data_IF_579371386144
#
_entry.id   IF_579371386144
#
_cell.length_a   1.000
_cell.length_b   1.000
_cell.length_c   1.000
_cell.angle_alpha   90.00
_cell.angle_beta   90.00
_cell.angle_gamma   90.00
#
_symmetry.space_group_name_H-M   'P 1'
#
loop_
_entity.id
_entity.type
_entity.pdbx_description
1 polymer ?
#
# COMPACT_ATOMS: atom_id res chain seq x y z
N UNK A 1 -22.67 0.92 10.93
CA UNK A 1 -23.05 0.52 9.94
C UNK A 1 -21.75 0.01 9.58
N UNK A 2 -21.19 -1.58 9.05
CA UNK A 2 -20.35 -1.95 8.98
C UNK A 2 -20.26 -2.31 7.14
N UNK A 3 -19.63 -1.86 6.13
CA UNK A 3 -19.33 -1.80 5.23
C UNK A 3 -18.85 -3.59 5.15
N UNK A 4 -19.67 -4.65 5.08
CA UNK A 4 -19.51 -5.66 4.46
C UNK A 4 -19.19 -6.13 2.71
N UNK A 5 -17.87 -6.19 2.51
CA UNK A 5 -17.65 -6.34 1.36
C UNK A 5 -18.40 -7.48 0.67
N UNK A 6 -18.90 -6.94 -0.60
CA UNK A 6 -19.88 -7.62 -1.36
C UNK A 6 -19.20 -8.66 -1.97
N UNK A 7 -18.20 -9.65 -1.35
CA UNK A 7 -17.01 -10.98 -1.70
C UNK A 7 -16.82 -10.32 -3.16
N UNK A 8 -16.24 -9.03 -3.65
CA UNK A 8 -15.92 -8.77 -4.64
C UNK A 8 -14.21 -8.68 -4.10
N UNK A 9 -13.34 -9.32 -5.43
CA UNK A 9 -12.02 -8.48 -4.77
C UNK A 9 -11.66 -7.55 -5.18
N UNK A 10 -10.78 -6.68 -4.35
CA UNK A 10 -10.41 -5.49 -5.16
C UNK A 10 -8.92 -5.40 -4.90
N UNK A 11 -8.41 -5.05 -6.09
CA UNK A 11 -7.12 -5.09 -7.01
C UNK A 11 -6.50 -3.51 -6.88
N UNK A 12 -5.98 -2.73 -6.25
CA UNK A 12 -5.79 -1.12 -6.11
C UNK A 12 -4.38 -1.81 -6.81
N UNK A 13 -4.27 -0.72 -8.02
CA UNK A 13 -3.02 -0.60 -8.78
C UNK A 13 -2.28 0.69 -8.86
N UNK A 14 -1.59 1.16 -8.26
CA UNK A 14 -0.89 2.08 -7.92
C UNK A 14 0.29 2.47 -8.46
N UNK A 15 -0.06 3.95 -9.33
CA UNK A 15 0.88 4.41 -10.21
C UNK A 15 2.38 5.97 -9.48
N UNK A 16 1.81 6.25 -7.97
CA UNK A 16 2.63 7.11 -7.40
C UNK A 16 1.13 7.78 -6.16
N UNK A 17 2.64 7.44 -4.92
CA UNK A 17 1.88 7.29 -4.04
C UNK A 17 2.22 8.92 -3.34
N UNK A 18 1.97 9.96 -3.87
CA UNK A 18 2.67 11.25 -3.47
C UNK A 18 2.32 11.55 -1.78
N UNK A 19 3.32 12.44 -1.32
CA UNK A 19 3.38 12.24 0.51
C UNK A 19 3.65 10.90 1.48
N UNK A 20 2.59 9.90 0.73
CA UNK A 20 2.71 8.76 1.70
C UNK A 20 3.70 7.85 1.81
N UNK A 21 4.73 8.10 0.73
CA UNK A 21 5.95 7.36 0.65
C UNK A 21 7.25 8.28 1.83
N UNK A 22 7.06 9.62 2.33
CA UNK A 22 7.36 10.31 3.19
C UNK A 22 8.09 10.17 4.06
N UNK A 23 9.14 8.71 4.67
CA UNK A 23 9.75 8.97 5.85
C UNK A 23 10.48 10.18 6.64
N UNK A 24 10.40 10.00 7.50
CA UNK A 24 11.56 11.43 8.75
C UNK A 24 13.16 10.97 7.93
N UNK A 25 13.73 9.40 7.36
CA UNK A 25 14.82 9.49 7.23
C UNK A 25 14.64 10.48 5.72
N UNK A 26 13.91 10.66 4.71
CA UNK A 26 13.98 11.03 3.49
C UNK A 26 13.90 12.60 3.73
N UNK A 27 13.72 13.18 5.40
CA UNK A 27 13.72 14.41 5.66
C UNK A 27 14.69 14.98 6.14
N UNK A 28 15.93 14.76 5.24
CA UNK A 28 17.38 15.45 5.78
C UNK A 28 17.87 16.58 5.47
N UNK A 29 16.79 17.32 5.00
CA UNK A 29 17.69 18.82 4.40
C UNK A 29 17.15 19.99 5.45
N UNK A 30 17.53 21.25 5.06
CA UNK A 30 17.75 21.96 6.23
C UNK A 30 16.22 22.69 6.19
N UNK A 31 14.96 22.47 5.63
CA UNK A 31 13.60 22.65 5.77
C UNK A 31 12.98 21.25 6.80
N UNK A 32 14.41 19.91 6.86
CA UNK A 32 13.17 18.76 7.48
C UNK A 32 12.45 19.09 8.60
N UNK A 33 12.71 20.09 9.46
CA UNK A 33 11.74 20.28 10.44
C UNK A 33 10.22 20.97 10.13
N UNK A 34 10.30 21.88 9.01
CA UNK A 34 9.02 22.43 8.84
C UNK A 34 8.24 21.53 7.66
N UNK A 35 8.99 20.58 6.72
CA UNK A 35 8.79 19.62 6.05
C UNK A 35 8.11 18.59 7.02
N UNK A 36 8.38 18.17 8.14
CA UNK A 36 8.21 17.37 9.24
C UNK A 36 6.73 17.82 9.53
N UNK A 37 6.62 18.99 9.86
CA UNK A 37 5.64 19.36 10.88
C UNK A 37 4.29 19.74 9.64
N UNK A 38 4.51 20.06 8.30
CA UNK A 38 3.87 20.04 7.68
C UNK A 38 3.15 19.14 6.78
N UNK A 39 3.89 17.84 6.96
CA UNK A 39 3.47 16.92 5.48
C UNK A 39 3.38 15.30 6.81
N UNK A 40 4.17 15.55 7.44
CA UNK A 40 4.41 14.14 8.74
C UNK A 40 2.94 13.69 9.14
N UNK A 41 2.28 14.81 9.52
CA UNK A 41 0.50 13.97 9.66
C UNK A 41 -0.35 13.23 8.11
N UNK A 42 -0.33 13.95 6.97
CA UNK A 42 -0.65 13.08 5.77
C UNK A 42 -0.10 12.53 5.42
N UNK A 43 1.49 11.94 5.54
CA UNK A 43 2.34 11.02 5.39
C UNK A 43 1.52 9.82 6.32
N UNK A 44 1.53 10.03 7.73
CA UNK A 44 1.24 9.08 8.32
C UNK A 44 -0.05 8.59 8.52
N UNK A 45 -1.25 9.67 8.04
CA UNK A 45 -2.27 9.35 7.89
C UNK A 45 -3.00 8.30 6.60
N UNK A 46 -2.23 8.69 5.64
CA UNK A 46 -1.98 7.80 4.30
C UNK A 46 -1.55 6.52 4.56
N UNK A 47 -0.17 6.03 5.18
CA UNK A 47 -0.16 4.68 5.48
C UNK A 47 -0.86 4.60 6.25
N UNK A 48 -1.45 4.59 7.31
CA UNK A 48 -2.16 3.95 7.97
C UNK A 48 -3.69 3.81 7.38
N UNK A 49 -4.13 4.52 6.57
CA UNK A 49 -5.31 4.19 5.57
C UNK A 49 -5.06 2.89 4.39
N UNK A 50 -3.83 3.27 3.92
CA UNK A 50 -3.00 1.39 3.10
C UNK A 50 -3.07 0.41 4.43
N UNK A 51 -2.62 0.69 5.47
CA UNK A 51 -3.19 -0.79 6.26
C UNK A 51 -4.21 -1.35 6.82
N UNK A 52 -5.12 -0.47 6.61
CA UNK A 52 -6.17 -1.04 6.97
C UNK A 52 -6.86 -1.46 5.79
N UNK A 53 -6.57 -0.52 4.45
CA UNK A 53 -7.32 -1.07 3.26
C UNK A 53 -6.62 -2.70 2.93
N UNK A 54 -5.36 -2.62 3.31
CA UNK A 54 -4.53 -4.38 3.28
C UNK A 54 -4.38 -5.04 3.94
N UNK A 55 -5.78 -5.09 5.03
CA UNK A 55 -6.41 -5.74 6.30
C UNK A 55 -7.71 -6.56 5.94
N UNK A 56 -8.20 -6.09 5.02
CA UNK A 56 -9.56 -6.01 4.41
C UNK A 56 -9.26 -7.50 3.64
N UNK A 57 -10.38 -8.38 3.93
CA UNK A 57 -10.25 -9.81 2.96
C UNK A 57 -10.63 -9.13 1.71
N UNK A 58 -9.62 -9.33 0.60
CA UNK A 58 -10.05 -9.56 -0.78
C UNK A 58 -9.56 -8.46 -1.16
N UNK A 59 -8.66 -7.30 -0.49
CA UNK A 59 -8.39 -6.26 -1.29
C UNK A 59 -6.56 -6.83 -0.94
N UNK A 60 -5.79 -6.28 -2.19
CA UNK A 60 -4.63 -6.69 -2.45
C UNK A 60 -4.35 -5.06 -3.28
N UNK A 61 -3.24 -4.90 -2.82
CA UNK A 61 -2.81 -3.48 -3.56
C UNK A 61 -0.98 -3.94 -4.28
N UNK A 62 -0.94 -3.42 -5.70
CA UNK A 62 0.75 -3.49 -5.89
C UNK A 62 0.96 -2.29 -6.97
N UNK A 63 2.35 -2.07 -7.19
CA UNK A 63 2.62 -0.86 -7.86
C UNK A 63 2.31 -1.22 -9.19
N UNK A 64 2.21 0.12 -10.34
CA UNK A 64 2.20 -0.09 -11.52
C UNK A 64 3.09 -0.96 -12.14
N UNK A 65 3.21 -1.75 -13.49
CA UNK A 65 4.25 -2.59 -13.98
C UNK A 65 4.13 -2.16 -15.56
N UNK A 66 5.28 -2.42 -16.29
CA UNK A 66 4.99 -2.40 -17.84
C UNK A 66 3.83 -2.45 -18.86
N UNK A 67 3.50 -3.65 -18.21
CA UNK A 67 1.58 -4.00 -18.55
C UNK A 67 0.70 -2.91 -18.49
N UNK A 68 0.79 -2.35 -17.16
CA UNK A 68 -0.18 -1.57 -16.85
C UNK A 68 0.15 -0.11 -17.51
N UNK A 69 1.28 0.37 -17.60
CA UNK A 69 1.38 1.36 -18.72
C UNK A 69 1.29 1.43 -20.26
N UNK A 70 1.38 0.41 -20.33
CA UNK A 70 0.86 0.17 -21.86
C UNK A 70 -0.64 0.09 -21.76
N UNK A 71 -1.11 -0.82 -20.98
CA UNK A 71 -2.72 -0.62 -20.78
C UNK A 71 -3.46 0.63 -20.96
N UNK A 72 -2.67 2.07 -19.47
CA UNK A 72 -3.21 3.50 -19.95
C UNK A 72 -2.77 3.95 -20.78
N UNK A 73 -1.58 3.58 -21.89
CA UNK A 73 -1.10 4.30 -22.64
C UNK A 73 -2.07 3.94 -24.21
N UNK A 74 -2.17 2.91 -24.34
CA UNK A 74 -3.43 2.30 -25.42
C UNK A 74 -4.75 3.35 -25.52
N UNK A 75 -5.33 4.04 -24.82
CA UNK A 75 -6.18 4.76 -23.96
C UNK A 75 -5.71 6.03 -23.96
N UNK A 76 -4.93 6.67 -25.07
CA UNK A 76 -4.48 8.24 -24.84
C UNK A 76 -4.51 8.44 -26.73
N UNK A 77 -4.10 9.65 -26.86
CA UNK A 77 -3.90 9.90 -28.27
C UNK A 77 -2.88 9.01 -29.03
N UNK A 78 -3.27 9.32 -30.20
CA UNK A 78 -1.63 8.74 -31.59
C UNK A 78 -0.55 9.32 -30.47
N UNK A 79 0.06 10.64 -30.67
CA UNK A 79 0.86 11.62 -30.27
C UNK A 79 1.70 10.64 -28.90
N UNK A 80 0.98 10.38 -27.80
CA UNK A 80 1.29 9.68 -26.59
C UNK A 80 1.58 8.29 -27.00
N UNK A 81 0.81 7.64 -27.71
CA UNK A 81 0.56 6.46 -28.02
C UNK A 81 2.46 6.29 -28.88
N UNK A 82 2.68 7.28 -30.02
CA UNK A 82 3.89 7.35 -30.73
C UNK A 82 5.23 7.54 -30.01
N UNK A 83 4.88 8.51 -29.21
CA UNK A 83 6.08 8.67 -28.33
C UNK A 83 6.15 7.40 -27.18
N UNK A 84 5.39 6.82 -26.61
CA UNK A 84 5.53 6.09 -25.86
C UNK A 84 6.06 4.31 -26.56
N UNK A 85 5.77 4.65 -27.56
CA UNK A 85 6.35 3.24 -28.20
C UNK A 85 7.63 3.59 -28.67
N UNK A 86 7.87 4.91 -28.94
CA UNK A 86 9.34 5.33 -28.67
C UNK A 86 10.10 5.76 -27.73
N UNK A 87 9.88 5.59 -26.52
CA UNK A 87 10.37 5.60 -25.02
C UNK A 87 11.97 5.32 -25.34
N UNK A 88 12.91 6.54 -25.07
CA UNK A 88 13.88 6.36 -25.14
C UNK A 88 14.70 6.65 -26.22
N UNK A 89 14.33 6.49 -27.05
CA UNK A 89 14.87 7.66 -28.46
C UNK A 89 14.75 9.04 -27.98
N UNK A 90 16.37 9.54 -29.32
CA UNK A 90 16.29 11.12 -29.18
C UNK A 90 15.13 11.83 -29.94
N UNK A 91 14.21 11.11 -30.12
CA UNK A 91 12.97 11.92 -30.89
C UNK A 91 11.68 11.96 -30.36
N UNK A 92 11.76 11.12 -28.93
CA UNK A 92 10.63 10.92 -28.28
C UNK A 92 10.61 11.96 -26.95
N UNK A 93 9.51 12.28 -26.70
CA UNK A 93 8.90 13.49 -25.47
C UNK A 93 9.63 12.16 -23.91
N UNK A 94 9.49 11.14 -24.66
CA UNK A 94 9.91 9.74 -22.90
C UNK A 94 11.25 9.90 -23.57
N UNK A 95 12.09 10.57 -23.10
CA UNK A 95 13.35 10.70 -23.04
C UNK A 95 14.02 9.39 -22.43
N UNK A 96 15.67 8.77 -22.11
CA UNK A 96 15.51 7.88 -20.80
C UNK A 96 16.27 7.91 -20.31
N UNK A 97 15.93 9.41 -19.66
CA UNK A 97 16.25 9.45 -18.53
C UNK A 97 14.40 10.00 -17.67
N UNK A 98 13.50 9.75 -18.33
CA UNK A 98 12.18 9.74 -17.83
C UNK A 98 12.11 8.15 -18.07
N UNK A 99 12.23 7.34 -18.60
CA UNK A 99 11.90 5.97 -18.59
C UNK A 99 12.87 5.22 -17.62
N UNK A 100 14.28 5.58 -17.59
CA UNK A 100 14.84 5.44 -16.17
C UNK A 100 14.54 5.21 -14.94
N UNK A 101 13.36 6.78 -14.69
CA UNK A 101 13.41 7.54 -13.72
C UNK A 101 12.22 6.67 -13.38
N UNK A 102 10.60 6.57 -14.45
CA UNK A 102 9.70 5.98 -13.88
C UNK A 102 9.86 4.46 -13.45
N UNK A 103 11.21 3.73 -14.53
CA UNK A 103 11.57 2.22 -13.59
C UNK A 103 12.11 2.06 -12.51
N UNK A 104 12.45 3.24 -11.68
CA UNK A 104 13.58 3.53 -10.30
C UNK A 104 12.24 3.92 -9.32
N UNK A 105 11.14 4.74 -10.17
CA UNK A 105 9.99 5.07 -9.00
C UNK A 105 9.15 3.58 -9.03
N UNK A 106 8.72 2.63 -10.24
CA UNK A 106 7.73 1.94 -10.19
C UNK A 106 8.26 0.58 -9.36
N UNK A 107 9.96 0.49 -9.30
CA UNK A 107 10.01 -0.81 -7.84
C UNK A 107 10.42 -0.16 -6.49
N UNK A 108 10.53 1.60 -6.87
CA UNK A 108 10.69 2.03 -5.32
C UNK A 108 9.18 1.84 -4.53
N UNK A 109 8.40 2.12 -5.10
CA UNK A 109 6.49 1.68 -5.03
C UNK A 109 6.18 0.56 -4.74
N UNK A 110 6.87 -0.50 -5.52
CA UNK A 110 6.26 -1.92 -5.27
C UNK A 110 7.07 -2.53 -3.79
N UNK A 111 8.29 -1.91 -3.43
CA UNK A 111 8.88 -2.38 -2.26
C UNK A 111 8.39 -2.02 -1.44
N UNK A 112 8.09 -0.33 -1.31
CA UNK A 112 7.16 0.27 -0.44
C UNK A 112 5.89 -0.64 0.31
N UNK A 113 5.00 -1.30 -1.32
CA UNK A 113 3.73 -1.65 -0.64
C UNK A 113 3.95 -2.93 -0.41
N UNK A 114 4.87 -3.66 -0.76
CA UNK A 114 5.15 -5.05 -0.18
C UNK A 114 5.81 -4.83 1.47
N UNK A 115 6.15 -3.78 1.64
CA UNK A 115 6.48 -3.60 3.27
C UNK A 115 5.16 -2.90 4.04
N UNK A 116 4.49 -2.47 3.80
CA UNK A 116 3.58 -2.43 4.02
C UNK A 116 2.39 -3.59 4.25
N UNK A 117 2.45 -4.04 2.88
CA UNK A 117 1.24 -5.58 2.80
C UNK A 117 2.46 -6.43 3.90
N UNK A 118 3.27 -6.62 4.19
CA UNK A 118 4.03 -7.22 5.02
C UNK A 118 3.46 -6.79 6.11
N UNK A 119 3.93 -5.52 6.91
CA UNK A 119 3.32 -4.67 8.17
C UNK A 119 1.77 -5.21 8.42
N UNK A 120 1.11 -5.02 7.49
CA UNK A 120 -0.24 -5.36 7.97
C UNK A 120 -0.37 -7.20 8.27
N UNK A 121 -0.11 -7.87 7.49
CA UNK A 121 -0.12 -9.10 8.05
C UNK A 121 0.80 -9.66 9.15
N UNK A 122 1.87 -8.94 9.42
CA UNK A 122 2.31 -9.38 10.76
C UNK A 122 1.65 -8.95 11.99
N UNK A 123 0.58 -7.78 11.90
CA UNK A 123 0.21 -7.46 12.58
C UNK A 123 -1.34 -8.06 13.32
N UNK A 124 -1.68 -8.47 11.98
CA UNK A 124 -2.92 -10.18 12.14
C UNK A 124 -2.37 -11.15 12.84
N UNK A 125 -1.18 -11.66 12.71
CA UNK A 125 -0.49 -12.53 13.46
C UNK A 125 -0.20 -12.17 14.62
N UNK A 126 -0.68 -11.08 15.55
CA UNK A 126 -0.33 -10.20 16.74
C UNK A 126 -2.02 -10.32 17.18
N UNK A 127 -2.70 -10.09 16.63
CA UNK A 127 -4.41 -9.71 17.01
C UNK A 127 -4.80 -11.55 17.42
N UNK A 128 -4.67 -12.57 17.67
CA UNK A 128 -5.19 -13.88 17.88
C UNK A 128 -4.18 -14.18 19.39
N UNK A 129 -3.38 -13.65 19.66
CA UNK A 129 -2.93 -14.01 20.60
C UNK A 129 -3.61 -13.91 22.22
N UNK A 130 -4.91 -14.01 22.12
CA UNK A 130 -5.30 -14.37 23.28
C UNK A 130 -5.65 -15.79 23.47
N UNK A 131 -4.53 -15.44 24.69
CA UNK A 131 -4.29 -16.67 25.51
C UNK A 131 -5.93 -17.19 25.92
N UNK A 132 -6.39 -18.72 25.94
CA UNK A 132 -7.71 -18.86 26.46
C UNK A 132 -7.46 -18.69 27.59
N UNK A 133 -8.41 -17.63 28.17
CA UNK A 133 -8.82 -17.18 29.53
C UNK A 133 -9.17 -19.06 29.91
N UNK A 134 -8.61 -19.76 31.41
CA UNK A 134 -8.76 -20.80 31.70
C UNK A 134 -9.95 -20.31 32.00
N UNK A 135 -11.08 -21.70 31.61
CA UNK A 135 -12.33 -21.60 32.08
C UNK A 135 -12.29 -21.86 33.28
N UNK A 136 -13.39 -21.14 34.40
CA UNK A 136 -13.81 -21.16 35.72
C UNK A 136 -14.20 -22.83 35.83
N UNK A 137 -13.52 -22.96 37.08
CA UNK A 137 -13.67 -24.93 37.38
C UNK A 137 -14.91 -24.58 37.48
N UNK A 138 -15.70 -26.19 37.36
CA UNK A 138 -17.44 -26.31 37.25
C UNK A 138 -17.28 -26.23 38.50
N UNK A 139 -18.35 -25.93 39.32
CA UNK A 139 -18.83 -25.95 40.85
C UNK A 139 -18.89 -27.13 41.33
N UNK A 140 -18.56 -27.70 42.11
CA UNK A 140 -18.67 -28.72 43.13
C UNK A 140 -20.32 -29.82 42.98
N UNK A 141 -19.46 -31.15 42.56
CA UNK A 141 -21.77 -31.76 42.96
C UNK A 141 -22.24 -31.04 43.94
N UNK A 142 -23.59 -31.17 43.98
CA UNK A 142 -24.41 -31.10 44.83
C UNK A 142 -24.50 -31.92 45.74
N UNK A 143 -24.78 -31.98 46.93
CA UNK A 143 -24.37 -33.34 48.29
C UNK A 143 -25.91 -33.74 47.99
N UNK A 144 -25.93 -34.87 47.67
CA UNK A 144 -27.18 -35.97 48.03
C UNK A 144 -27.92 -35.75 48.70
N UNK A 145 -29.13 -35.81 48.82
CA UNK A 145 -30.54 -35.02 50.42
C UNK A 145 -30.14 -36.41 51.38
N UNK A 146 -30.55 -36.23 52.67
CA UNK A 146 -30.55 -36.68 53.07
C UNK A 146 -31.06 -37.78 53.32
#
# INVERSE_FOLDING_TARGET
QTLAPLGVPLLLVVADLYKVMWTEELMTGPNATLERFTYGGDSASGREGMLLLLREPGVSMRATNELDWEFIVSHCDDDVRDHYARRGDDVSRFTRVHVNLRAKLDAHLAEFIAQMAARAAGEIGKGNGAQPQPQPAPPPPAAPPA
#
